data_IF_829073360110
#
_entry.id   IF_829073360110
#
_cell.length_a   1.000
_cell.length_b   1.000
_cell.length_c   1.000
_cell.angle_alpha   90.00
_cell.angle_beta   90.00
_cell.angle_gamma   90.00
#
_symmetry.space_group_name_H-M   'P 1'
#
loop_
_entity.id
_entity.type
_entity.pdbx_description
1 polymer ?
#
# COMPACT_ATOMS: atom_id res chain seq x y z
N UNK A 1 20.89 -43.84 -56.80
CA UNK A 1 22.17 -43.35 -56.85
C UNK A 1 22.57 -42.31 -55.79
N UNK A 2 23.71 -42.56 -54.90
CA UNK A 2 24.81 -41.08 -53.99
C UNK A 2 23.77 -41.24 -53.07
N UNK A 3 24.55 -41.68 -51.89
CA UNK A 3 24.41 -41.02 -50.33
C UNK A 3 24.66 -39.77 -49.95
N UNK A 4 24.42 -39.10 -49.08
CA UNK A 4 25.19 -38.67 -47.79
C UNK A 4 24.83 -38.95 -46.49
N UNK A 5 25.63 -39.44 -45.61
CA UNK A 5 25.81 -39.59 -44.63
C UNK A 5 26.02 -38.27 -43.44
N UNK A 6 25.60 -38.00 -43.12
CA UNK A 6 26.22 -36.74 -41.90
C UNK A 6 26.16 -37.43 -40.35
N UNK A 7 27.20 -37.91 -40.16
CA UNK A 7 27.35 -38.34 -38.75
C UNK A 7 27.41 -37.10 -37.47
N UNK A 8 26.29 -36.77 -36.40
CA UNK A 8 26.59 -35.59 -35.57
C UNK A 8 25.74 -35.56 -34.32
N UNK A 9 26.86 -36.34 -33.60
CA UNK A 9 26.13 -36.73 -32.15
C UNK A 9 26.43 -34.94 -31.14
N UNK A 10 25.16 -34.43 -30.92
CA UNK A 10 25.18 -33.99 -30.02
C UNK A 10 24.00 -34.29 -28.96
N UNK A 11 24.98 -35.08 -27.48
CA UNK A 11 24.11 -35.22 -26.44
C UNK A 11 22.39 -34.70 -26.21
N UNK A 12 21.19 -35.35 -26.18
CA UNK A 12 19.97 -35.15 -25.69
C UNK A 12 20.34 -35.61 -23.76
N UNK A 13 20.32 -34.47 -23.44
CA UNK A 13 20.20 -34.26 -22.11
C UNK A 13 18.78 -34.42 -21.68
N UNK A 14 18.31 -35.66 -21.07
CA UNK A 14 17.50 -36.16 -20.27
C UNK A 14 17.00 -35.19 -18.72
N UNK A 15 16.68 -33.77 -18.94
CA UNK A 15 16.23 -33.19 -18.17
C UNK A 15 14.70 -33.83 -17.29
N UNK A 16 15.07 -34.71 -16.33
CA UNK A 16 14.14 -34.66 -15.82
C UNK A 16 13.53 -33.78 -15.14
N UNK A 17 12.53 -33.29 -15.46
CA UNK A 17 11.87 -32.05 -14.62
C UNK A 17 10.94 -33.10 -13.25
N UNK A 18 11.85 -32.89 -12.56
CA UNK A 18 10.99 -33.42 -10.99
C UNK A 18 10.44 -32.43 -10.86
N UNK A 19 8.84 -32.19 -11.27
CA UNK A 19 7.88 -31.49 -10.39
C UNK A 19 8.26 -31.26 -8.72
N UNK A 20 9.49 -30.40 -8.20
CA UNK A 20 8.89 -30.26 -6.75
C UNK A 20 7.54 -29.72 -6.69
N UNK A 21 6.54 -30.14 -6.05
CA UNK A 21 5.42 -29.85 -5.74
C UNK A 21 5.93 -29.21 -4.50
N UNK A 22 6.05 -27.71 -4.68
CA UNK A 22 5.96 -27.14 -3.35
C UNK A 22 4.62 -27.47 -2.31
N UNK A 23 4.74 -27.79 -1.09
CA UNK A 23 3.25 -28.44 -0.62
C UNK A 23 3.11 -26.54 -0.24
N UNK A 24 1.74 -26.18 -0.78
CA UNK A 24 0.94 -25.19 -0.05
C UNK A 24 0.55 -25.22 1.31
N UNK A 25 1.71 -24.57 2.01
CA UNK A 25 1.50 -24.42 3.03
C UNK A 25 1.03 -23.25 3.15
N UNK A 26 -0.12 -22.87 3.18
CA UNK A 26 -0.91 -21.93 3.98
C UNK A 26 -0.84 -22.09 5.58
N UNK A 27 0.61 -22.40 6.15
CA UNK A 27 0.37 -22.64 7.51
C UNK A 27 0.08 -21.12 7.77
N UNK A 28 -1.20 -21.17 8.64
CA UNK A 28 -1.72 -19.86 8.93
C UNK A 28 -0.43 -19.51 10.46
N UNK A 29 -0.14 -18.21 10.58
CA UNK A 29 0.60 -17.86 11.06
C UNK A 29 0.57 -18.46 12.84
N UNK A 30 1.40 -18.54 13.48
CA UNK A 30 1.33 -19.39 15.28
C UNK A 30 0.54 -17.99 15.54
N UNK A 31 -0.07 -18.10 16.72
CA UNK A 31 -0.45 -17.27 17.92
C UNK A 31 0.27 -15.97 18.15
N UNK A 32 1.78 -16.37 18.47
CA UNK A 32 2.85 -15.83 18.63
C UNK A 32 2.94 -14.50 17.89
N UNK A 33 3.22 -15.43 16.60
CA UNK A 33 3.63 -14.49 15.37
C UNK A 33 2.59 -13.34 15.08
N UNK A 34 1.37 -13.57 15.04
CA UNK A 34 0.58 -12.71 15.16
C UNK A 34 0.43 -11.50 16.06
N UNK A 35 0.73 -11.88 17.36
CA UNK A 35 1.03 -10.81 18.67
C UNK A 35 2.09 -10.03 18.41
N UNK A 36 3.50 -10.81 17.82
CA UNK A 36 4.21 -10.00 17.97
C UNK A 36 3.81 -8.85 16.47
N UNK A 37 3.39 -9.26 15.38
CA UNK A 37 2.78 -8.48 14.51
C UNK A 37 2.14 -7.41 15.09
N UNK A 38 1.14 -7.59 16.04
CA UNK A 38 -0.04 -6.50 16.41
C UNK A 38 0.80 -5.70 16.86
N UNK A 39 1.59 -6.26 17.71
CA UNK A 39 2.69 -5.37 19.10
C UNK A 39 3.50 -3.73 17.83
N UNK A 40 4.41 -5.14 16.83
CA UNK A 40 4.90 -4.10 16.00
C UNK A 40 3.87 -3.19 15.26
N UNK A 41 3.00 -3.30 14.69
CA UNK A 41 1.44 -2.48 14.16
C UNK A 41 1.09 -1.63 14.80
N UNK A 42 1.16 -1.65 16.65
CA UNK A 42 0.78 -0.80 17.46
C UNK A 42 2.10 0.18 17.31
N UNK A 43 2.80 -0.13 18.04
CA UNK A 43 4.18 0.88 18.18
C UNK A 43 4.44 1.72 16.94
N UNK A 44 4.87 1.02 15.94
CA UNK A 44 4.43 1.96 14.32
C UNK A 44 3.41 3.09 14.25
N UNK A 45 2.03 2.85 14.48
CA UNK A 45 1.26 3.54 14.32
C UNK A 45 0.46 3.80 13.27
N UNK A 46 0.66 1.77 12.33
CA UNK A 46 0.59 1.70 11.02
C UNK A 46 -1.10 1.42 10.83
N UNK A 47 -1.73 1.37 11.90
CA UNK A 47 -2.85 1.45 11.24
C UNK A 47 -3.89 2.45 11.61
N UNK A 48 -3.21 3.65 11.91
CA UNK A 48 -4.27 4.79 12.63
C UNK A 48 -4.69 5.46 11.19
N UNK A 49 -3.82 5.38 9.84
CA UNK A 49 -3.91 5.76 8.58
C UNK A 49 -5.49 5.18 8.07
N UNK A 50 -5.96 4.21 8.88
CA UNK A 50 -6.93 3.59 8.55
C UNK A 50 -8.56 3.75 9.20
N UNK A 51 -7.97 4.64 10.33
CA UNK A 51 -9.05 5.40 11.38
C UNK A 51 -10.38 5.92 10.60
N UNK A 52 -9.67 6.53 9.16
CA UNK A 52 -9.83 7.57 8.56
C UNK A 52 -10.90 6.63 7.60
N UNK A 53 -11.53 5.54 7.32
CA UNK A 53 -12.11 4.24 6.13
C UNK A 53 -13.50 4.81 6.97
N UNK A 54 -13.88 4.21 7.72
CA UNK A 54 -15.68 4.61 8.32
C UNK A 54 -16.40 6.26 7.93
N UNK A 55 -15.74 7.17 8.37
CA UNK A 55 -15.86 8.37 8.59
C UNK A 55 -15.91 8.85 7.09
N UNK A 56 -15.23 8.56 6.18
CA UNK A 56 -15.12 9.00 4.67
C UNK A 56 -15.96 8.09 3.89
N UNK A 57 -16.50 6.86 4.38
CA UNK A 57 -17.27 6.07 3.68
C UNK A 57 -18.77 6.67 4.17
N UNK A 58 -19.24 7.16 5.53
CA UNK A 58 -20.11 7.32 5.96
C UNK A 58 -20.64 8.95 5.08
N UNK A 59 -19.67 10.05 5.41
CA UNK A 59 -19.81 11.16 4.32
C UNK A 59 -20.01 11.10 3.08
N UNK A 60 -19.73 10.00 2.53
CA UNK A 60 -19.88 9.62 0.76
C UNK A 60 -21.25 9.33 1.30
N UNK A 61 -22.06 8.61 2.07
CA UNK A 61 -23.24 8.00 1.72
C UNK A 61 -24.26 8.85 2.38
N UNK A 62 -23.69 9.97 3.13
CA UNK A 62 -24.64 11.32 3.70
C UNK A 62 -24.50 11.98 2.12
N UNK A 63 -23.60 12.40 1.52
CA UNK A 63 -23.89 12.86 0.03
C UNK A 63 -24.74 12.29 -0.90
N UNK A 64 -24.30 11.08 -1.02
CA UNK A 64 -25.30 10.63 -1.85
C UNK A 64 -26.90 10.88 -1.81
N UNK A 65 -27.21 10.50 -0.58
CA UNK A 65 -28.41 10.34 -0.07
C UNK A 65 -29.39 11.89 -0.17
N UNK A 66 -28.31 12.62 0.50
CA UNK A 66 -28.93 13.72 0.68
C UNK A 66 -29.24 14.55 -0.36
N UNK A 67 -28.66 14.16 -1.41
CA UNK A 67 -28.71 14.54 -2.79
C UNK A 67 -29.70 14.29 -3.58
N UNK A 68 -30.05 12.87 -3.04
CA UNK A 68 -31.30 12.49 -3.90
C UNK A 68 -32.42 12.53 -2.91
N UNK A 69 -32.34 12.75 -1.70
CA UNK A 69 -33.56 13.38 -0.60
C UNK A 69 -33.43 14.88 0.21
N UNK A 70 -33.54 16.07 -0.16
CA UNK A 70 -33.17 16.93 0.38
C UNK A 70 -33.72 17.15 1.56
N UNK A 71 -35.25 16.57 1.88
CA UNK A 71 -35.78 17.13 2.65
C UNK A 71 -35.76 15.68 3.97
N UNK A 72 -34.59 15.41 3.40
CA UNK A 72 -34.68 14.05 4.56
C UNK A 72 -32.89 14.09 5.36
N UNK A 73 -32.56 15.52 5.32
CA UNK A 73 -31.13 15.38 5.73
C UNK A 73 -30.61 14.77 7.02
N UNK A 74 -31.41 15.39 7.89
CA UNK A 74 -31.63 15.21 9.61
C UNK A 74 -31.51 14.01 10.22
N UNK A 75 -32.36 13.12 8.85
CA UNK A 75 -32.63 11.63 9.38
C UNK A 75 -31.57 11.44 8.57
N UNK A 76 -31.12 11.34 7.78
CA UNK A 76 -29.97 10.63 6.71
C UNK A 76 -28.87 10.24 7.90
N UNK A 77 -28.16 11.72 8.11
CA UNK A 77 -27.29 12.11 9.00
C UNK A 77 -26.99 11.04 10.05
N UNK A 78 -28.18 10.87 11.12
CA UNK A 78 -28.92 10.50 12.09
C UNK A 78 -28.55 8.59 11.98
N UNK A 79 -28.80 8.48 11.01
CA UNK A 79 -29.11 6.79 10.24
C UNK A 79 -27.79 6.57 9.89
N UNK A 80 -26.95 7.46 8.91
CA UNK A 80 -25.74 7.03 8.63
C UNK A 80 -24.51 6.86 9.68
N UNK A 81 -24.85 7.64 10.87
CA UNK A 81 -23.63 8.06 11.95
C UNK A 81 -24.00 6.95 12.74
N UNK A 82 -25.44 6.58 13.03
CA UNK A 82 -25.36 5.51 13.90
C UNK A 82 -24.94 4.05 12.81
N UNK A 83 -25.50 4.01 11.92
CA UNK A 83 -24.93 2.88 10.93
C UNK A 83 -23.25 2.54 11.02
N UNK A 84 -22.65 3.78 10.84
CA UNK A 84 -21.03 3.89 10.40
C UNK A 84 -21.15 3.51 12.13
N UNK A 85 -20.98 4.42 13.21
CA UNK A 85 -20.44 3.68 14.77
C UNK A 85 -20.76 1.98 14.67
N UNK A 86 -22.12 1.99 14.55
CA UNK A 86 -21.93 0.23 14.84
C UNK A 86 -21.25 -0.73 13.84
N UNK A 87 -20.38 -0.26 12.80
CA UNK A 87 -19.78 -1.27 11.77
C UNK A 87 -18.64 -0.62 12.33
N UNK A 88 -18.10 0.35 13.40
CA UNK A 88 -16.88 0.71 13.79
C UNK A 88 -16.46 -1.13 14.78
N UNK A 89 -17.16 -1.73 15.23
CA UNK A 89 -16.98 -3.60 15.70
C UNK A 89 -16.13 -4.40 14.36
N UNK A 90 -15.95 -4.34 13.41
CA UNK A 90 -15.59 -4.50 12.32
C UNK A 90 -14.32 -4.20 12.57
N UNK A 91 -13.64 -3.22 13.24
CA UNK A 91 -12.07 -3.31 13.07
C UNK A 91 -11.60 -4.08 13.52
N UNK A 92 -11.67 -5.13 14.37
CA UNK A 92 -10.60 -6.18 14.53
C UNK A 92 -10.41 -7.32 13.19
N UNK A 93 -11.45 -7.53 12.13
CA UNK A 93 -10.94 -8.34 11.52
C UNK A 93 -10.02 -7.65 10.43
N UNK A 94 -10.12 -6.15 9.55
CA UNK A 94 -9.10 -5.25 9.58
C UNK A 94 -7.33 -6.12 10.42
N UNK A 95 -7.92 -5.19 11.50
CA UNK A 95 -6.57 -5.61 12.81
C UNK A 95 -5.89 -7.22 12.29
N UNK A 96 -6.64 -8.12 12.08
CA UNK A 96 -6.38 -9.31 11.91
C UNK A 96 -5.88 -9.22 10.26
N UNK A 97 -6.21 -9.21 9.48
CA UNK A 97 -5.46 -9.42 8.09
C UNK A 97 -4.31 -8.06 8.02
N UNK A 98 -4.32 -6.84 8.84
CA UNK A 98 -3.05 -6.61 9.09
C UNK A 98 -2.01 -7.34 9.65
N UNK A 99 -2.52 -7.81 10.65
CA UNK A 99 -1.43 -9.13 11.83
C UNK A 99 -0.68 -9.97 10.24
N UNK A 100 -1.55 -10.31 9.61
CA UNK A 100 -1.24 -11.77 8.68
C UNK A 100 -0.18 -11.31 7.98
N UNK A 101 -0.22 -9.31 6.88
CA UNK A 101 0.49 -8.73 6.24
C UNK A 101 1.85 -8.72 6.77
N UNK A 102 2.12 -8.42 8.20
CA UNK A 102 3.20 -7.94 8.87
C UNK A 102 4.21 -9.35 9.41
N UNK A 103 3.35 -10.43 9.31
CA UNK A 103 3.58 -11.73 9.91
C UNK A 103 4.61 -12.59 8.61
N UNK A 104 3.51 -12.02 7.37
CA UNK A 104 3.77 -12.59 6.44
C UNK A 104 5.64 -12.30 5.72
N UNK A 105 5.62 -11.27 6.23
CA UNK A 105 7.38 -10.43 5.65
C UNK A 105 8.10 -10.07 6.58
N UNK A 106 7.92 -10.45 7.90
CA UNK A 106 8.91 -9.97 8.92
C UNK A 106 9.15 -11.39 10.06
N UNK A 107 9.86 -11.92 10.59
CA UNK A 107 9.98 -12.71 12.02
C UNK A 107 9.46 -12.21 12.98
N UNK A 108 9.40 -13.02 13.63
CA UNK A 108 9.09 -12.87 15.35
C UNK A 108 10.32 -11.92 15.85
N UNK A 109 11.54 -12.41 16.14
CA UNK A 109 12.78 -11.66 16.59
C UNK A 109 12.95 -10.04 15.77
N UNK A 110 12.23 -9.97 14.38
CA UNK A 110 12.44 -8.75 13.49
C UNK A 110 10.79 -8.06 13.91
N UNK A 111 9.87 -8.49 14.05
CA UNK A 111 8.66 -7.61 14.76
C UNK A 111 9.31 -7.20 15.92
N UNK A 112 9.37 -8.00 16.67
CA UNK A 112 9.97 -7.43 18.24
C UNK A 112 11.27 -6.34 18.17
N UNK A 113 12.27 -6.64 17.27
CA UNK A 113 13.16 -4.92 17.12
C UNK A 113 12.09 -3.89 16.55
N UNK A 114 11.35 -4.18 15.18
CA UNK A 114 10.82 -2.61 14.92
C UNK A 114 9.77 -2.52 16.13
N UNK A 115 9.12 -3.57 16.90
CA UNK A 115 8.84 -2.93 18.13
C UNK A 115 9.39 -2.05 19.44
N UNK A 116 10.52 -2.22 19.35
CA UNK A 116 11.89 -2.17 20.82
C UNK A 116 12.04 -0.33 19.57
N UNK A 117 12.08 -0.29 18.73
CA UNK A 117 12.49 0.95 17.81
C UNK A 117 11.45 1.94 18.11
N UNK A 118 10.09 1.30 18.13
CA UNK A 118 9.06 2.19 17.67
C UNK A 118 8.48 2.53 19.36
N UNK A 119 9.13 1.70 20.34
CA UNK A 119 8.73 1.99 21.87
C UNK A 119 9.90 2.88 22.23
N UNK A 120 11.29 3.30 21.30
CA UNK A 120 12.51 4.48 21.64
C UNK A 120 11.67 5.67 21.97
N UNK A 121 12.30 6.40 22.70
CA UNK A 121 12.12 8.09 22.60
C UNK A 121 12.17 8.45 21.16
N UNK A 122 13.17 8.56 20.44
CA UNK A 122 12.96 8.84 19.16
C UNK A 122 12.46 7.94 18.20
N UNK A 123 12.34 6.54 17.98
CA UNK A 123 11.44 6.02 17.35
C UNK A 123 9.91 6.55 17.56
N UNK A 124 9.17 6.31 18.89
CA UNK A 124 8.12 6.95 18.86
C UNK A 124 7.75 8.29 18.52
N UNK A 125 8.46 9.18 18.28
CA UNK A 125 8.51 10.58 18.13
C UNK A 125 8.99 10.71 16.38
N UNK A 126 9.29 9.70 15.84
CA UNK A 126 9.70 9.62 14.24
C UNK A 126 8.60 8.44 13.87
N UNK A 127 7.72 7.90 14.12
CA UNK A 127 6.58 6.90 14.04
C UNK A 127 5.25 8.54 14.19
N UNK A 128 4.98 9.20 14.81
CA UNK A 128 4.33 10.18 15.23
C UNK A 128 4.38 11.27 14.05
N UNK A 129 6.04 11.81 13.43
CA UNK A 129 5.92 12.64 13.14
C UNK A 129 5.95 12.39 11.17
N UNK A 130 6.07 10.85 11.42
CA UNK A 130 6.23 10.51 9.95
C UNK A 130 4.80 10.49 8.99
N UNK A 131 3.84 10.56 8.96
CA UNK A 131 2.38 11.45 8.58
C UNK A 131 3.03 12.51 7.84
N UNK A 132 3.23 13.58 8.99
CA UNK A 132 3.52 14.98 8.55
C UNK A 132 4.65 15.13 7.31
N UNK A 133 5.78 14.54 7.98
CA UNK A 133 6.83 14.78 6.64
C UNK A 133 6.22 14.24 5.54
N UNK A 134 5.90 13.19 5.39
CA UNK A 134 5.32 12.39 3.82
C UNK A 134 4.60 13.41 3.30
N UNK A 135 3.47 14.17 3.77
CA UNK A 135 2.72 15.19 3.47
C UNK A 135 3.68 16.13 3.41
N UNK A 136 4.25 16.50 3.61
CA UNK A 136 5.38 17.84 3.53
C UNK A 136 6.59 17.31 1.83
N UNK A 137 6.58 16.24 1.87
CA UNK A 137 7.96 16.07 0.66
C UNK A 137 6.96 15.89 -0.56
N UNK A 138 5.74 15.35 -0.43
CA UNK A 138 4.58 15.15 -1.24
C UNK A 138 4.36 17.56 -2.08
N UNK A 139 4.58 18.04 -1.22
CA UNK A 139 3.89 19.11 -1.41
C UNK A 139 5.33 19.63 -1.83
N UNK A 140 6.65 19.44 -1.29
CA UNK A 140 7.59 20.18 -2.13
C UNK A 140 7.98 19.68 -3.33
N UNK A 141 7.69 17.87 -3.51
CA UNK A 141 8.03 17.43 -5.07
C UNK A 141 7.28 18.10 -5.88
N UNK A 142 6.10 18.65 -5.49
CA UNK A 142 4.54 19.25 -6.30
C UNK A 142 5.16 20.78 -6.63
N UNK A 143 6.12 21.47 -6.14
CA UNK A 143 6.34 22.88 -6.03
C UNK A 143 7.90 22.59 -7.37
N UNK A 144 8.30 21.81 -6.90
CA UNK A 144 9.80 20.81 -7.94
C UNK A 144 8.94 20.85 -9.23
N UNK A 145 8.20 20.02 -9.03
CA UNK A 145 7.41 19.38 -10.74
C UNK A 145 7.38 20.55 -11.32
N UNK A 146 6.30 21.96 -10.51
CA UNK A 146 5.67 22.95 -11.72
C UNK A 146 6.30 23.69 -12.43
N UNK A 147 7.82 23.90 -11.40
CA UNK A 147 8.78 24.45 -11.55
C UNK A 147 9.16 23.80 -12.94
N UNK A 148 9.77 22.93 -12.75
CA UNK A 148 10.87 21.66 -13.88
C UNK A 148 9.72 21.71 -15.19
N UNK A 149 8.65 21.71 -14.86
CA UNK A 149 7.34 21.94 -16.24
C UNK A 149 7.39 23.03 -16.76
N UNK A 150 7.53 24.59 -16.52
CA UNK A 150 7.36 25.74 -16.89
C UNK A 150 9.02 25.96 -17.87
N UNK A 151 10.28 25.31 -17.02
CA UNK A 151 11.25 25.34 -17.58
C UNK A 151 11.10 24.60 -18.95
N UNK A 152 10.74 23.34 -18.81
CA UNK A 152 10.53 22.81 -19.63
C UNK A 152 10.21 22.71 -20.99
N UNK A 153 8.90 23.94 -20.74
CA UNK A 153 8.29 24.23 -21.98
C UNK A 153 9.16 25.27 -22.38
N UNK A 154 9.38 25.98 -21.59
CA UNK A 154 10.54 27.45 -22.07
C UNK A 154 11.65 27.06 -22.92
N UNK A 155 12.45 26.14 -22.42
CA UNK A 155 13.48 25.80 -23.40
C UNK A 155 13.07 24.61 -24.61
N UNK A 156 12.16 24.03 -24.52
CA UNK A 156 11.42 23.38 -25.42
C UNK A 156 10.97 24.16 -27.17
N UNK A 157 10.14 25.48 -26.28
CA UNK A 157 10.40 26.43 -27.25
C UNK A 157 11.30 27.09 -28.05
N UNK A 158 12.42 27.67 -27.20
CA UNK A 158 13.67 27.89 -28.11
C UNK A 158 14.06 27.04 -28.66
N UNK A 159 14.44 25.83 -28.65
CA UNK A 159 14.65 25.26 -29.21
C UNK A 159 14.25 24.62 -30.57
N UNK A 160 12.72 24.69 -30.56
CA UNK A 160 11.74 24.41 -31.80
C UNK A 160 11.93 25.96 -32.62
N UNK A 161 12.27 27.03 -31.95
CA UNK A 161 11.92 28.01 -32.78
C UNK A 161 13.53 28.01 -33.35
N UNK A 162 14.23 27.68 -32.93
CA UNK A 162 15.87 27.46 -33.79
C UNK A 162 15.62 26.91 -34.67
N UNK A 163 14.73 25.63 -34.91
CA UNK A 163 14.11 24.84 -36.25
C UNK A 163 13.29 25.26 -37.08
N UNK A 164 12.72 26.60 -36.78
CA UNK A 164 12.03 27.56 -37.35
C UNK A 164 10.36 27.15 -37.04
N UNK A 165 9.95 26.39 -36.27
CA UNK A 165 8.53 26.17 -35.70
C UNK A 165 8.51 27.83 -34.51
N UNK A 166 7.43 27.98 -34.99
CA UNK A 166 6.70 28.90 -33.40
C UNK A 166 5.55 28.56 -32.82
N UNK A 167 5.92 28.22 -31.49
CA UNK A 167 4.82 28.05 -30.46
C UNK A 167 4.77 28.87 -29.33
#
# INVERSE_FOLDING_TARGET
MKTFKIFGSAAAFLLAASLMTLPAAAEDFTPEHLAAAQKAIQAAHASETFDQILPVLADQTKSLFQRSNPAAIKDIDEVVDSVALNLAKRRPELQAELQRVWAARLSIEELQTVTAFYESPTGKKFGELMPAILQDSVRVAGVWRDALSSEIVTKSREELKKRGYNF
#
